data_IF_804231913474
#
_entry.id   IF_804231913474
#
_cell.length_a   1.000
_cell.length_b   1.000
_cell.length_c   1.000
_cell.angle_alpha   90.00
_cell.angle_beta   90.00
_cell.angle_gamma   90.00
#
_symmetry.space_group_name_H-M   'P 1'
#
loop_
_entity.id
_entity.type
_entity.pdbx_description
1 polymer ?
#
# COMPACT_ATOMS: atom_id res chain seq x y z
N UNK A 1 -5.86 -11.18 15.64
CA UNK A 1 -4.82 -10.30 15.63
C UNK A 1 -4.94 -9.36 14.82
N UNK A 2 -4.33 -8.11 15.21
CA UNK A 2 -4.77 -6.53 14.84
C UNK A 2 -3.70 -6.30 13.51
N UNK A 3 -4.31 -6.20 12.34
CA UNK A 3 -3.69 -5.97 10.70
C UNK A 3 -3.06 -4.67 10.42
N UNK A 4 -1.85 -4.59 10.34
CA UNK A 4 -1.14 -3.40 9.92
C UNK A 4 -1.12 -2.66 8.46
N UNK A 5 -1.33 -1.42 8.04
CA UNK A 5 -1.47 -0.71 6.81
C UNK A 5 0.40 -0.74 6.89
N UNK A 6 1.24 -1.26 5.64
CA UNK A 6 2.50 -0.85 5.31
C UNK A 6 2.69 0.09 4.72
N UNK A 7 3.49 0.97 5.22
CA UNK A 7 3.64 2.44 4.03
C UNK A 7 4.81 2.08 3.44
N UNK A 8 5.21 2.66 2.42
CA UNK A 8 6.19 2.07 1.60
C UNK A 8 6.75 3.62 0.97
N UNK A 9 7.70 4.18 1.54
CA UNK A 9 8.12 4.86 0.91
C UNK A 9 9.33 5.62 1.13
N UNK A 10 10.24 6.58 0.77
CA UNK A 10 11.48 6.63 0.49
C UNK A 10 12.25 7.64 1.36
N UNK A 11 11.00 8.97 1.78
CA UNK A 11 10.75 10.10 2.43
C UNK A 11 10.43 10.02 3.51
N UNK A 12 11.65 10.12 4.31
CA UNK A 12 11.15 9.94 6.36
C UNK A 12 9.95 10.74 6.52
N UNK A 13 10.23 11.81 6.18
CA UNK A 13 8.57 12.74 6.65
C UNK A 13 7.79 12.66 5.99
N UNK A 14 7.18 12.05 4.79
CA UNK A 14 5.99 11.66 4.65
C UNK A 14 5.26 10.06 4.69
N UNK A 15 6.54 9.28 5.20
CA UNK A 15 6.52 8.10 6.08
C UNK A 15 5.64 8.73 7.73
N UNK A 16 6.06 9.86 8.23
CA UNK A 16 5.75 9.97 9.84
C UNK A 16 4.41 10.72 9.18
N UNK A 17 4.31 11.78 7.91
CA UNK A 17 2.74 12.29 7.81
C UNK A 17 1.42 10.77 7.80
N UNK A 18 2.15 9.66 7.19
CA UNK A 18 1.54 8.84 6.55
C UNK A 18 0.67 8.27 7.90
N UNK A 19 1.61 8.09 8.83
CA UNK A 19 1.68 6.98 9.86
C UNK A 19 0.69 8.00 10.99
N UNK A 20 0.81 8.67 11.01
CA UNK A 20 -0.21 9.83 11.37
C UNK A 20 -1.67 10.01 11.13
N UNK A 21 -2.03 9.80 9.79
CA UNK A 21 -2.72 9.50 9.41
C UNK A 21 -3.44 8.33 9.49
N UNK A 22 -3.02 7.13 9.71
CA UNK A 22 -3.34 5.73 10.08
C UNK A 22 -3.40 5.66 11.46
N UNK A 23 -3.15 6.25 12.29
CA UNK A 23 -3.09 6.06 13.43
C UNK A 23 -4.52 6.91 13.75
N UNK A 24 -4.80 8.04 13.33
CA UNK A 24 -5.69 8.48 12.93
C UNK A 24 -7.28 7.97 13.10
N UNK A 25 -7.05 7.03 12.25
CA UNK A 25 -8.26 6.46 11.30
C UNK A 25 -8.52 4.90 11.91
N UNK A 26 -7.47 4.89 13.09
CA UNK A 26 -7.81 3.32 14.61
C UNK A 26 -7.13 2.75 13.71
N UNK A 27 -6.56 2.21 13.06
CA UNK A 27 -5.35 1.62 12.39
C UNK A 27 -3.92 1.59 12.86
N UNK A 28 -3.11 0.57 13.08
CA UNK A 28 -1.86 -0.04 12.72
C UNK A 28 -1.32 0.50 11.83
N UNK A 29 0.52 1.31 12.04
CA UNK A 29 1.12 1.03 10.89
C UNK A 29 2.11 0.23 10.89
N UNK A 30 3.05 -0.26 9.51
CA UNK A 30 4.62 -0.51 9.85
C UNK A 30 4.59 0.55 8.10
N UNK A 31 6.48 0.62 8.19
CA UNK A 31 7.13 1.38 7.19
C UNK A 31 7.94 0.32 6.94
N UNK A 32 7.72 0.91 5.63
CA UNK A 32 9.44 0.34 4.99
C UNK A 32 10.01 1.40 4.12
N UNK A 33 11.09 1.86 4.15
CA UNK A 33 11.59 3.10 3.24
C UNK A 33 12.52 2.61 1.85
N UNK A 34 12.09 1.48 1.37
CA UNK A 34 12.47 0.91 0.41
C UNK A 34 11.66 -0.36 -0.24
N UNK A 35 11.71 -0.36 -1.57
CA UNK A 35 10.84 -1.17 -2.10
C UNK A 35 11.46 -2.59 -1.59
N UNK A 36 12.76 -3.22 -1.50
CA UNK A 36 13.56 -4.12 -0.82
C UNK A 36 12.87 -4.57 0.43
N UNK A 37 12.88 -3.23 1.24
CA UNK A 37 12.29 -3.68 2.94
C UNK A 37 10.81 -3.89 2.83
N UNK A 38 10.39 -3.56 1.60
CA UNK A 38 8.66 -3.67 1.58
C UNK A 38 8.77 -5.23 1.15
N UNK A 39 9.80 -5.76 0.13
CA UNK A 39 9.02 -7.40 -0.05
C UNK A 39 9.86 -8.07 0.94
N UNK A 40 10.73 -7.82 1.78
CA UNK A 40 11.26 -8.20 2.56
C UNK A 40 9.78 -8.97 3.28
N UNK A 41 9.54 -7.79 4.07
CA UNK A 41 8.37 -7.82 5.04
C UNK A 41 6.97 -8.66 4.39
N UNK A 42 6.74 -8.17 3.15
CA UNK A 42 6.11 -9.02 2.16
C UNK A 42 5.97 -10.65 2.33
N UNK A 43 6.75 -11.21 1.98
CA UNK A 43 7.41 -12.16 1.76
C UNK A 43 7.79 -13.16 3.12
N UNK A 44 8.07 -12.31 4.00
CA UNK A 44 8.59 -12.83 5.48
C UNK A 44 7.60 -13.43 6.32
N UNK A 45 7.78 -13.97 7.49
CA UNK A 45 6.79 -13.91 8.98
C UNK A 45 5.91 -12.84 8.93
N UNK A 46 6.02 -11.88 8.71
CA UNK A 46 5.44 -10.81 9.42
C UNK A 46 3.94 -10.83 8.07
N UNK A 47 3.75 -11.40 7.13
CA UNK A 47 3.51 -11.02 5.80
C UNK A 47 1.97 -10.86 6.14
N UNK A 48 1.10 -11.90 7.15
CA UNK A 48 0.34 -11.94 7.33
C UNK A 48 -0.02 -11.16 8.62
N UNK A 49 0.47 -10.20 8.76
CA UNK A 49 -0.33 -8.73 9.48
C UNK A 49 -0.07 -8.23 9.20
N UNK A 50 -0.29 -7.72 7.41
CA UNK A 50 0.36 -6.90 6.59
C UNK A 50 -1.54 -6.94 5.94
N UNK A 51 -2.50 -6.17 5.95
CA UNK A 51 -3.96 -5.99 5.41
C UNK A 51 -3.94 -5.02 4.22
N UNK A 52 -2.65 -4.35 3.66
CA UNK A 52 -3.16 -3.03 3.23
C UNK A 52 -1.45 -2.50 2.56
N UNK A 53 -1.26 -2.30 2.08
CA UNK A 53 -0.21 -1.60 1.64
C UNK A 53 -0.17 -0.32 1.00
N UNK A 54 0.22 0.54 1.29
CA UNK A 54 0.45 2.26 0.64
C UNK A 54 1.60 2.05 0.05
N UNK A 55 2.02 2.39 -1.29
CA UNK A 55 2.99 1.78 -1.86
C UNK A 55 3.69 3.36 -3.26
N UNK A 56 4.26 4.22 -2.55
CA UNK A 56 5.09 5.24 -3.37
C UNK A 56 5.36 4.31 -4.63
N UNK A 57 5.02 4.72 -5.84
CA UNK A 57 5.82 4.66 -7.30
C UNK A 57 7.10 4.78 -7.30
N UNK A 58 7.68 5.94 -7.07
CA UNK A 58 8.84 6.60 -7.15
C UNK A 58 9.85 6.62 -5.97
N UNK A 59 10.93 6.01 -6.05
CA UNK A 59 11.67 5.22 -5.32
C UNK A 59 12.80 4.81 -5.64
N UNK A 60 14.32 5.22 -5.13
CA UNK A 60 15.25 4.93 -5.62
C UNK A 60 15.59 3.08 -5.29
N UNK A 61 16.37 2.83 -6.42
CA UNK A 61 16.67 1.10 -6.25
C UNK A 61 15.36 0.45 -6.59
N UNK A 62 14.86 -0.29 -5.98
CA UNK A 62 13.54 -0.98 -6.26
C UNK A 62 12.27 -0.62 -6.18
N UNK A 63 12.05 0.18 -7.12
CA UNK A 63 10.53 1.02 -7.18
C UNK A 63 9.48 0.48 -6.94
N UNK A 64 8.60 1.64 -7.01
CA UNK A 64 7.00 0.58 -6.55
C UNK A 64 6.71 -0.20 -7.68
N UNK A 65 6.70 0.27 -8.97
CA UNK A 65 6.26 -1.12 -10.02
C UNK A 65 6.94 -2.64 -10.11
N UNK A 66 7.88 -3.12 -9.50
CA UNK A 66 8.71 -4.01 -9.67
C UNK A 66 7.97 -4.53 -7.86
N UNK A 67 7.58 -3.59 -6.69
CA UNK A 67 7.01 -4.77 -6.00
C UNK A 67 6.08 -4.93 -6.29
N UNK A 68 4.82 -4.27 -7.12
CA UNK A 68 3.78 -4.65 -7.41
C UNK A 68 3.96 -5.86 -8.62
N UNK A 69 5.15 -6.14 -9.17
CA UNK A 69 4.76 -7.09 -10.23
C UNK A 69 5.40 -8.08 -9.28
N UNK A 70 6.47 -8.04 -8.52
CA UNK A 70 6.75 -9.20 -7.48
C UNK A 70 5.37 -10.07 -6.43
N UNK A 71 4.19 -9.07 -6.11
CA UNK A 71 3.60 -9.50 -5.55
C UNK A 71 2.31 -10.06 -6.03
N UNK A 72 2.15 -9.90 -7.58
CA UNK A 72 1.38 -10.30 -8.58
C UNK A 72 1.54 -11.89 -8.92
N UNK A 73 0.39 -12.34 -8.47
CA UNK A 73 0.28 -14.20 -8.62
C UNK A 73 0.62 -14.79 -7.16
N UNK A 74 1.17 -13.67 -6.25
CA UNK A 74 1.14 -14.51 -4.90
C UNK A 74 -0.06 -14.59 -4.41
N UNK A 75 -0.25 -15.98 -3.71
CA UNK A 75 -1.76 -16.19 -3.02
C UNK A 75 -1.61 -15.17 -1.81
N UNK A 76 -2.70 -14.69 -1.39
CA UNK A 76 -2.64 -14.16 -0.06
C UNK A 76 -1.62 -12.72 0.59
N UNK A 77 -1.75 -11.91 -1.38
CA UNK A 77 -0.87 -10.98 -1.16
C UNK A 77 -1.85 -9.90 -0.49
N UNK A 78 -1.65 -8.95 0.23
CA UNK A 78 -2.36 -7.69 0.63
C UNK A 78 -2.85 -6.97 -0.54
N UNK A 79 -3.90 -5.96 -0.48
CA UNK A 79 -4.11 -5.21 -1.74
C UNK A 79 -3.34 -3.74 -1.63
N UNK A 80 -2.74 -3.38 -2.50
CA UNK A 80 -2.08 -2.21 -2.86
C UNK A 80 -2.69 -0.99 -3.36
N UNK A 81 -2.51 0.05 -2.56
CA UNK A 81 -2.83 1.45 -3.10
C UNK A 81 -1.64 1.94 -3.62
N UNK A 82 -1.33 2.42 -4.54
CA UNK A 82 -0.49 3.29 -4.96
C UNK A 82 -1.06 4.64 -4.83
N UNK A 83 0.39 5.76 -4.34
CA UNK A 83 0.41 6.40 -4.25
C UNK A 83 1.71 7.37 -5.68
N UNK A 84 1.44 8.35 -6.77
CA UNK A 84 1.65 8.82 -7.44
C UNK A 84 1.93 10.64 -7.18
N UNK A 85 3.03 10.84 -8.52
CA UNK A 85 3.11 11.95 -8.34
C UNK A 85 2.13 12.97 -9.03
N UNK A 86 1.78 14.46 -8.58
CA UNK A 86 0.92 14.61 -9.49
C UNK A 86 1.19 15.00 -11.18
N UNK A 87 -0.02 14.44 -11.60
CA UNK A 87 0.75 14.13 -13.14
C UNK A 87 0.86 13.48 -13.80
N UNK A 88 0.89 12.57 -12.66
CA UNK A 88 1.90 11.12 -13.29
C UNK A 88 0.62 10.15 -13.70
N UNK A 89 -0.73 10.51 -14.34
CA UNK A 89 -1.36 9.68 -15.14
C UNK A 89 -1.04 8.22 -15.74
N UNK A 90 -0.03 7.95 -16.08
CA UNK A 90 0.54 7.10 -17.14
C UNK A 90 0.74 6.36 -16.04
N UNK A 91 1.53 6.57 -15.12
CA UNK A 91 2.01 5.34 -13.97
C UNK A 91 0.88 5.07 -12.89
N UNK A 92 0.06 5.93 -12.80
CA UNK A 92 -1.34 5.05 -12.03
C UNK A 92 -2.22 4.27 -12.99
N UNK A 93 -2.23 4.37 -14.08
CA UNK A 93 -2.59 3.15 -15.14
C UNK A 93 -1.82 1.90 -14.88
N UNK A 94 -0.69 2.13 -15.04
CA UNK A 94 0.37 0.90 -15.11
C UNK A 94 0.25 0.38 -14.22
N UNK A 95 0.11 1.42 -12.52
CA UNK A 95 0.39 0.59 -11.44
C UNK A 95 -1.11 -0.29 -11.27
N UNK A 96 -2.49 0.27 -11.92
CA UNK A 96 -3.81 -0.98 -12.09
C UNK A 96 -3.40 -2.10 -12.51
N UNK A 97 -2.95 -2.13 -13.66
CA UNK A 97 -2.31 -3.31 -14.49
C UNK A 97 -1.81 -3.98 -13.82
N UNK A 98 -0.76 -3.80 -13.30
CA UNK A 98 0.01 -4.24 -12.58
C UNK A 98 -0.62 -4.99 -11.30
N UNK A 99 -1.93 -5.23 -10.99
CA UNK A 99 -2.14 -5.11 -9.86
C UNK A 99 -2.97 -4.35 -8.70
N UNK A 100 -2.38 -3.03 -8.62
CA UNK A 100 -2.65 -2.69 -7.89
C UNK A 100 -4.44 -2.01 -7.71
N UNK A 101 -5.27 -1.76 -6.70
CA UNK A 101 -6.52 -2.18 -6.32
C UNK A 101 -6.97 -0.47 -6.73
N UNK A 102 -6.07 0.85 -6.41
CA UNK A 102 -6.49 1.85 -6.15
C UNK A 102 -4.97 2.96 -6.47
N UNK A 103 -5.15 4.63 -6.95
CA UNK A 103 -4.41 5.16 -7.11
C UNK A 103 -4.76 6.80 -6.20
N UNK A 104 -3.82 6.86 -5.50
CA UNK A 104 -3.75 8.40 -4.78
C UNK A 104 -2.92 9.13 -5.00
N UNK A 105 -3.24 10.52 -5.75
CA UNK A 105 -2.28 11.50 -5.81
C UNK A 105 -1.46 12.19 -4.97
N UNK A 106 -0.10 13.08 -5.00
CA UNK A 106 0.26 13.07 -3.86
C UNK A 106 0.69 14.75 -4.12
N UNK A 107 0.19 15.73 -2.95
CA UNK A 107 -0.07 15.68 -1.94
C UNK A 107 -1.76 14.97 -1.24
N UNK A 108 -1.98 13.79 -0.64
CA UNK A 108 -2.86 13.40 -0.91
C UNK A 108 -3.52 13.90 0.55
N UNK A 109 -5.08 14.27 0.32
CA UNK A 109 -5.58 14.82 1.95
C UNK A 109 -5.91 13.77 2.32
N UNK A 110 -6.26 14.09 4.11
CA UNK A 110 -6.30 12.82 4.73
C UNK A 110 -8.19 11.97 4.74
N UNK A 111 -8.89 12.93 3.86
CA UNK A 111 -9.91 12.31 3.50
C UNK A 111 -10.00 11.70 2.77
N UNK A 112 -9.14 11.50 1.48
CA UNK A 112 -8.97 11.10 0.07
C UNK A 112 -8.42 9.29 0.65
N UNK A 113 -7.38 9.60 1.53
CA UNK A 113 -6.45 8.41 1.89
C UNK A 113 -7.66 7.37 2.45
N UNK A 114 -8.14 7.86 3.81
CA UNK A 114 -9.48 7.11 4.14
C UNK A 114 -10.32 6.76 3.56
N UNK A 115 -11.04 7.05 2.31
CA UNK A 115 -11.96 6.69 1.33
C UNK A 115 -11.30 5.25 1.17
N UNK A 116 -9.92 5.66 0.08
CA UNK A 116 -9.01 4.60 -0.42
C UNK A 116 -8.74 3.17 0.25
N UNK A 117 -8.53 3.58 1.77
CA UNK A 117 -8.31 2.76 2.39
C UNK A 117 -9.32 1.92 2.70
N UNK A 118 -10.19 2.48 3.59
CA UNK A 118 -11.79 1.81 3.73
C UNK A 118 -12.28 1.00 2.96
N UNK A 119 -11.86 1.59 1.88
CA UNK A 119 -12.76 0.47 0.12
C UNK A 119 -12.04 -0.62 0.37
N UNK A 120 -10.53 -0.29 0.57
CA UNK A 120 -9.87 -1.36 -0.09
C UNK A 120 -9.87 -2.53 1.13
N UNK A 121 -10.19 -2.20 2.80
CA UNK A 121 -10.36 -3.02 3.51
C UNK A 121 -11.57 -4.12 3.69
N UNK A 122 -12.77 -3.27 3.25
CA UNK A 122 -13.95 -3.72 2.97
C UNK A 122 -13.89 -4.46 1.63
N UNK A 123 -13.19 -4.38 0.30
CA UNK A 123 -13.14 -5.49 -0.20
C UNK A 123 -12.51 -6.61 0.50
N UNK A 124 -11.38 -6.62 1.10
CA UNK A 124 -10.88 -7.73 1.14
C UNK A 124 -11.81 -8.59 2.22
N UNK A 125 -12.30 -8.10 3.22
CA UNK A 125 -12.92 -8.59 4.10
C UNK A 125 -14.37 -9.38 3.73
N UNK A 126 -14.77 -8.99 2.45
CA UNK A 126 -15.93 -9.17 1.86
C UNK A 126 -15.41 -10.22 1.01
N UNK A 127 -14.31 -10.24 0.37
CA UNK A 127 -13.31 -11.05 -0.64
C UNK A 127 -13.10 -12.74 0.04
N UNK A 128 -12.68 -12.46 1.78
CA UNK A 128 -12.80 -13.41 2.69
C UNK A 128 -14.15 -14.41 3.02
N UNK A 129 -15.34 -13.53 3.34
CA UNK A 129 -16.24 -13.87 3.44
C UNK A 129 -16.66 -15.44 2.69
N UNK A 130 -16.53 -14.64 1.25
CA UNK A 130 -17.06 -15.43 -0.16
C UNK A 130 -15.78 -16.85 -0.04
N UNK A 131 -14.88 -16.97 0.32
CA UNK A 131 -13.82 -17.76 -0.16
C UNK A 131 -13.92 -18.95 0.92
N UNK A 132 -14.87 -18.64 1.70
CA UNK A 132 -15.01 -19.72 2.84
C UNK A 132 -15.72 -21.12 2.17
#
# INVERSE_FOLDING_TARGET
MAKRVLIVDDDPAQRRILEGCIKRFGLESKTAASGDQALHILTGPEKDDIALVLLDLVMPGTGGMAVLEQLRGRPGSPPVIVQTAHGSIDGAISAIRAGAIDFVVKPASPERLEVSINSALKLQALSGEITR
#
